data_IF_401521865334
#
_entry.id   IF_401521865334
#
_cell.length_a   1.000
_cell.length_b   1.000
_cell.length_c   1.000
_cell.angle_alpha   90.00
_cell.angle_beta   90.00
_cell.angle_gamma   90.00
#
_symmetry.space_group_name_H-M   'P 1'
#
loop_
_entity.id
_entity.type
_entity.pdbx_description
1 polymer ?
#
# COMPACT_ATOMS: atom_id res chain seq x y z
N UNK A 1 -0.43 11.41 20.24
CA UNK A 1 -1.02 10.20 20.11
C UNK A 1 0.29 10.37 19.14
N UNK A 2 1.48 9.02 19.54
CA UNK A 2 2.28 8.71 19.15
C UNK A 2 2.33 7.85 18.21
N UNK A 3 2.37 8.15 16.48
CA UNK A 3 2.14 7.49 15.23
C UNK A 3 3.60 6.50 15.23
N UNK A 4 3.60 5.23 15.84
CA UNK A 4 4.63 4.48 15.86
C UNK A 4 4.94 4.28 14.81
N UNK A 5 6.67 4.69 14.45
CA UNK A 5 7.84 4.80 13.63
C UNK A 5 8.28 2.94 13.83
N UNK A 6 7.63 2.70 12.88
CA UNK A 6 8.29 0.91 12.70
C UNK A 6 9.35 1.35 12.09
N UNK A 7 10.67 1.38 12.21
CA UNK A 7 11.90 1.09 12.46
C UNK A 7 12.06 -0.30 11.29
N UNK A 8 12.50 -0.23 9.98
CA UNK A 8 12.77 -1.46 9.36
C UNK A 8 12.45 -0.83 7.14
N UNK A 9 13.45 -1.47 7.19
CA UNK A 9 14.66 -1.22 5.38
C UNK A 9 13.39 -1.76 4.58
N UNK A 10 11.69 -1.89 4.89
CA UNK A 10 10.70 -2.76 4.20
C UNK A 10 10.36 -1.30 3.32
N UNK A 11 10.77 -1.77 2.40
CA UNK A 11 10.59 -0.70 0.99
C UNK A 11 9.24 -1.63 0.32
N UNK A 12 8.10 -1.62 1.31
CA UNK A 12 6.70 -2.28 0.89
C UNK A 12 5.32 -1.23 0.68
N UNK A 13 4.11 -1.06 0.33
CA UNK A 13 2.91 -0.62 0.18
C UNK A 13 1.82 -1.30 0.50
N UNK A 14 0.66 -1.10 0.82
CA UNK A 14 -0.05 -1.60 1.38
C UNK A 14 -1.42 -0.74 0.61
N UNK A 15 -1.87 -1.48 0.22
CA UNK A 15 -3.45 -1.42 -0.34
C UNK A 15 -4.49 -1.29 0.37
N UNK A 16 -4.81 -0.57 1.53
CA UNK A 16 -6.00 -0.73 2.34
C UNK A 16 -7.31 -0.34 1.63
N UNK A 17 -8.12 -1.21 1.59
CA UNK A 17 -9.77 -0.50 1.30
C UNK A 17 -10.37 0.54 2.82
N UNK A 18 -10.94 1.35 2.22
CA UNK A 18 -11.72 2.30 2.81
C UNK A 18 -13.08 2.75 2.73
N UNK A 19 -14.17 3.42 3.09
CA UNK A 19 -14.63 3.67 3.30
C UNK A 19 -15.21 4.82 1.86
N UNK A 20 -14.57 5.53 1.60
CA UNK A 20 -14.26 6.00 0.90
C UNK A 20 -13.17 5.86 -0.46
N UNK A 21 -13.01 4.92 -0.66
CA UNK A 21 -12.21 4.15 -1.51
C UNK A 21 -10.93 3.24 -0.75
N UNK A 22 -9.30 3.48 -1.69
CA UNK A 22 -8.46 2.61 -1.70
C UNK A 22 -7.29 3.48 -1.42
N UNK A 23 -6.60 3.19 0.07
CA UNK A 23 -5.67 4.07 0.78
C UNK A 23 -4.54 2.95 0.18
N UNK A 24 -3.67 3.83 -0.49
CA UNK A 24 -2.03 3.42 -1.10
C UNK A 24 -1.25 4.09 0.29
N UNK A 25 -0.73 2.89 1.26
CA UNK A 25 0.43 3.64 2.72
C UNK A 25 1.40 2.57 2.05
N UNK A 26 2.66 3.18 1.90
CA UNK A 26 3.75 2.60 2.15
C UNK A 26 3.96 2.04 3.44
N UNK A 27 5.25 1.33 3.88
CA UNK A 27 5.60 1.07 4.61
C UNK A 27 6.72 1.67 5.78
N UNK A 28 6.76 1.87 6.74
CA UNK A 28 7.30 3.04 7.80
C UNK A 28 6.74 4.32 7.69
N UNK A 29 5.62 4.87 6.76
CA UNK A 29 5.32 5.81 6.93
C UNK A 29 3.93 5.72 7.62
N UNK A 30 3.08 6.93 8.59
CA UNK A 30 2.01 6.82 9.17
C UNK A 30 0.96 7.32 8.51
N UNK A 31 1.41 8.08 7.54
CA UNK A 31 0.01 8.70 5.86
C UNK A 31 0.39 7.70 4.86
N UNK A 32 -1.04 7.72 4.63
CA UNK A 32 -1.19 6.94 3.19
C UNK A 32 -0.44 8.08 2.10
N UNK A 33 0.36 7.34 1.50
CA UNK A 33 0.73 8.27 0.16
C UNK A 33 -0.10 8.62 -1.17
N UNK A 34 -1.65 7.92 -0.99
CA UNK A 34 -2.51 8.29 -2.04
C UNK A 34 -3.47 7.58 -1.76
N UNK A 35 -4.73 8.45 -1.72
CA UNK A 35 -5.78 8.19 -1.62
C UNK A 35 -6.67 7.94 -3.07
N UNK A 36 -7.44 6.74 -3.69
CA UNK A 36 -8.21 6.45 -4.82
C UNK A 36 -9.33 6.22 -4.32
N UNK A 37 -10.66 6.52 -5.26
CA UNK A 37 -11.44 5.81 -5.26
C UNK A 37 -11.97 4.63 -5.42
N UNK A 38 -11.25 4.54 -6.57
CA UNK A 38 -11.26 2.98 -7.17
C UNK A 38 -10.14 1.52 -6.58
N UNK A 39 -9.94 0.75 -7.08
CA UNK A 39 -9.09 -0.21 -6.63
C UNK A 39 -8.10 -0.12 -8.04
N UNK A 40 -8.33 -0.14 -8.79
CA UNK A 40 -8.00 -0.11 -10.29
C UNK A 40 -7.22 1.00 -10.32
N UNK A 41 -7.30 2.00 -10.10
CA UNK A 41 -6.04 3.36 -10.25
C UNK A 41 -5.01 3.31 -8.81
N UNK A 42 -5.71 2.30 -7.81
CA UNK A 42 -4.70 2.22 -6.57
C UNK A 42 -3.57 1.52 -6.51
N UNK A 43 -4.18 0.09 -7.72
CA UNK A 43 -3.21 -1.08 -7.95
C UNK A 43 -2.56 -0.21 -9.41
N UNK A 44 -2.70 0.54 -10.03
CA UNK A 44 -2.06 1.31 -11.57
C UNK A 44 -0.56 2.30 -10.13
N UNK A 45 -1.58 2.90 -9.74
CA UNK A 45 -0.16 3.87 -8.66
C UNK A 45 0.57 2.93 -8.15
N UNK A 46 0.19 1.61 -7.38
CA UNK A 46 1.52 0.73 -6.85
C UNK A 46 2.30 0.49 -7.31
N UNK A 47 1.51 0.42 -8.97
CA UNK A 47 2.71 -0.22 -9.64
C UNK A 47 3.97 0.65 -9.87
N UNK A 48 3.74 1.50 -10.11
CA UNK A 48 4.94 2.82 -10.11
C UNK A 48 5.74 2.61 -8.83
N UNK A 49 5.64 2.31 -7.54
CA UNK A 49 6.35 1.97 -6.45
C UNK A 49 6.94 1.00 -6.77
N UNK A 50 5.88 -0.21 -7.07
CA UNK A 50 6.69 -1.72 -7.51
C UNK A 50 7.94 -1.40 -8.41
N UNK A 51 7.69 -0.96 -9.36
CA UNK A 51 8.91 -0.47 -10.53
C UNK A 51 9.78 0.46 -9.49
N UNK A 52 9.61 1.43 -8.63
CA UNK A 52 11.20 1.49 -7.89
C UNK A 52 10.74 0.67 -7.13
N UNK A 53 11.19 -0.83 -6.77
CA UNK A 53 11.52 -1.53 -5.97
C UNK A 53 10.93 -1.63 -4.87
N UNK A 54 9.28 -1.39 -4.76
CA UNK A 54 8.67 -1.43 -3.56
C UNK A 54 7.81 -2.80 -3.33
N UNK A 55 7.46 -3.88 -2.42
CA UNK A 55 6.52 -4.82 -2.72
C UNK A 55 5.30 -4.13 -2.41
N UNK A 56 4.41 -4.85 -3.23
CA UNK A 56 2.84 -4.18 -3.07
C UNK A 56 1.89 -5.41 -2.56
N UNK A 57 1.32 -4.95 -1.52
CA UNK A 57 0.30 -5.76 -0.58
C UNK A 57 -0.73 -5.08 -0.64
N UNK A 58 -1.83 -5.90 -1.56
CA UNK A 58 -3.13 -5.34 -1.67
C UNK A 58 -4.40 -6.45 -0.74
N UNK A 59 -4.97 -5.70 0.12
CA UNK A 59 -5.93 -5.63 0.82
C UNK A 59 -7.39 -5.87 0.02
N UNK A 60 -8.14 -6.60 0.40
CA UNK A 60 -9.84 -7.04 0.37
C UNK A 60 -10.48 -5.90 1.28
N UNK A 61 -11.50 -5.93 0.93
CA UNK A 61 -12.68 -5.26 1.74
C UNK A 61 -12.99 -5.63 3.15
N UNK A 62 -12.98 -6.63 3.09
CA UNK A 62 -12.76 -7.52 4.48
C UNK A 62 -11.44 -7.16 5.44
N UNK A 63 -10.72 -6.69 4.99
CA UNK A 63 -9.06 -6.44 5.63
C UNK A 63 -8.11 -7.76 5.32
N UNK A 64 -8.74 -8.74 4.61
CA UNK A 64 -8.23 -10.13 4.52
C UNK A 64 -6.72 -9.97 3.24
N UNK A 65 -5.27 -10.35 3.39
CA UNK A 65 -4.51 -10.03 1.72
C UNK A 65 -5.28 -10.66 0.90
N UNK A 66 -5.41 -10.34 -0.17
CA UNK A 66 -5.69 -10.39 -1.54
C UNK A 66 -4.30 -11.15 -2.35
N UNK A 67 -3.64 -10.16 -2.59
CA UNK A 67 -2.87 -10.28 -3.47
C UNK A 67 -1.35 -9.68 -2.94
N UNK A 68 0.28 -10.30 -2.77
CA UNK A 68 1.23 -9.63 -2.66
C UNK A 68 2.25 -9.84 -3.44
N UNK A 69 2.48 -9.06 -4.38
CA UNK A 69 3.14 -9.12 -5.51
C UNK A 69 4.70 -7.79 -5.17
N UNK A 70 6.09 -8.98 -5.16
CA UNK A 70 7.24 -8.34 -4.45
C UNK A 70 7.87 -7.55 -6.12
N UNK A 71 7.99 -6.93 -5.39
CA UNK A 71 9.01 -5.91 -6.41
C UNK A 71 9.79 -6.78 -7.45
N UNK A 72 10.01 -6.21 -8.51
CA UNK A 72 10.87 -7.31 -9.51
C UNK A 72 12.42 -6.60 -9.23
N UNK A 73 13.16 -7.42 -8.76
CA UNK A 73 14.46 -7.11 -8.24
C UNK A 73 15.35 -6.97 -10.01
#
# INVERSE_FOLDING_TARGET
MAKKKSEGSSKRVHIISRKDGWAVKKEGTSRASKIYQNKDSAIKGSEKLRQKGHDVIVHKKDGSIQDWKKSKK
#
